data_IF_199958535964
#
_entry.id   IF_199958535964
#
_cell.length_a   1.000
_cell.length_b   1.000
_cell.length_c   1.000
_cell.angle_alpha   90.00
_cell.angle_beta   90.00
_cell.angle_gamma   90.00
#
_symmetry.space_group_name_H-M   'P 1'
#
loop_
_entity.id
_entity.type
_entity.pdbx_description
1 polymer ?
#
# COMPACT_ATOMS: atom_id res chain seq x y z
N UNK A 1 -6.75 -8.68 9.89
CA UNK A 1 -8.25 -8.55 8.94
C UNK A 1 -7.67 -8.25 8.05
N UNK A 2 -8.12 -8.55 6.99
CA UNK A 2 -8.26 -8.53 5.25
C UNK A 2 -9.28 -7.72 5.15
N UNK A 3 -8.68 -6.35 3.82
CA UNK A 3 -9.33 -5.60 2.91
C UNK A 3 -9.00 -5.30 1.53
N UNK A 4 -10.27 -5.68 0.74
CA UNK A 4 -10.48 -5.39 -0.48
C UNK A 4 -11.26 -4.13 -0.85
N UNK A 5 -10.85 -3.33 -1.43
CA UNK A 5 -11.81 -2.60 -2.14
C UNK A 5 -11.58 -2.01 -3.32
N UNK A 6 -12.61 -2.31 -4.97
CA UNK A 6 -12.70 -1.72 -5.90
C UNK A 6 -13.05 -0.40 -5.58
N UNK A 7 -12.77 0.45 -4.72
CA UNK A 7 -13.07 1.88 -4.41
C UNK A 7 -11.80 2.67 -4.18
N UNK A 8 -11.62 4.16 -5.26
CA UNK A 8 -10.60 4.82 -4.99
C UNK A 8 -9.96 5.12 -3.62
N UNK A 9 -10.70 4.99 -2.08
CA UNK A 9 -10.42 5.02 -0.88
C UNK A 9 -10.77 4.07 -0.24
N UNK A 10 -10.42 3.70 1.06
CA UNK A 10 -10.54 2.42 2.04
C UNK A 10 -10.62 3.46 3.33
N UNK A 11 -11.72 3.45 4.24
CA UNK A 11 -10.96 3.58 5.61
C UNK A 11 -10.76 2.56 6.68
N UNK A 12 -9.21 2.15 6.78
CA UNK A 12 -8.69 1.33 7.55
C UNK A 12 -9.19 1.61 9.67
N UNK A 13 -9.89 0.38 10.10
CA UNK A 13 -9.61 1.16 11.37
C UNK A 13 -8.52 0.06 12.35
N UNK A 14 -7.78 0.74 12.53
CA UNK A 14 -6.94 -0.23 13.93
C UNK A 14 -7.65 0.12 15.56
N UNK A 15 -7.85 -0.75 15.19
CA UNK A 15 -8.32 -1.27 17.06
C UNK A 15 -7.20 -1.66 18.17
N UNK A 16 -6.43 -1.57 17.53
CA UNK A 16 -5.22 -1.68 18.94
C UNK A 16 -4.44 -0.66 19.35
N UNK A 17 -4.14 -0.77 20.36
CA UNK A 17 -2.80 0.44 21.26
C UNK A 17 -1.97 1.01 20.53
N UNK A 18 -1.60 0.69 19.56
CA UNK A 18 -0.59 1.46 18.66
C UNK A 18 -0.39 1.32 17.82
N UNK A 19 0.65 2.11 16.84
CA UNK A 19 0.46 2.14 15.29
C UNK A 19 0.66 1.03 15.00
N UNK A 20 0.32 0.37 13.54
CA UNK A 20 0.31 -1.16 13.76
C UNK A 20 0.89 -1.23 11.75
N UNK A 21 1.98 -1.62 11.83
CA UNK A 21 2.28 -1.75 10.29
C UNK A 21 1.67 -2.51 9.41
N UNK A 22 1.60 -2.44 8.24
CA UNK A 22 1.12 -2.97 7.24
C UNK A 22 1.32 -3.50 6.21
N UNK A 23 0.78 -4.68 4.91
CA UNK A 23 1.08 -5.66 3.99
C UNK A 23 0.01 -4.64 2.94
N UNK A 24 0.63 -4.72 2.21
CA UNK A 24 -0.33 -3.72 0.82
C UNK A 24 -0.40 -4.27 -0.55
N UNK A 25 -0.89 -5.34 -1.47
CA UNK A 25 -0.96 -5.28 -2.37
C UNK A 25 -1.54 -4.56 -3.67
N UNK A 26 -0.72 -4.36 -4.25
CA UNK A 26 -1.30 -3.81 -5.80
C UNK A 26 -1.36 -4.72 -6.86
N UNK A 27 -2.64 -4.59 -7.32
CA UNK A 27 -2.87 -6.10 -8.56
C UNK A 27 -3.39 -4.86 -10.03
N UNK A 28 -2.61 -5.50 -10.97
CA UNK A 28 -2.70 -4.58 -12.30
C UNK A 28 -3.98 -5.45 -13.21
N UNK A 29 -5.41 -4.56 -13.32
CA UNK A 29 -6.05 -5.69 -14.10
C UNK A 29 -5.81 -5.75 -15.78
N UNK A 30 -4.82 -4.53 -15.92
CA UNK A 30 -4.40 -4.13 -17.47
C UNK A 30 -3.33 -2.92 -17.08
N UNK A 31 -2.63 -2.39 -18.03
CA UNK A 31 -1.10 -1.66 -18.02
C UNK A 31 -1.64 -0.41 -17.12
N UNK A 32 -1.15 -0.59 -15.84
CA UNK A 32 -1.08 0.65 -14.94
C UNK A 32 0.57 1.08 -14.73
N UNK A 33 0.49 2.92 -14.61
CA UNK A 33 1.50 3.71 -14.87
C UNK A 33 1.89 4.22 -13.13
N UNK A 34 2.84 4.01 -13.03
CA UNK A 34 3.44 4.85 -11.55
C UNK A 34 2.44 4.84 -10.47
N UNK A 35 2.26 3.62 -9.85
CA UNK A 35 0.97 3.10 -9.26
C UNK A 35 1.53 4.31 -7.79
N UNK A 36 0.30 4.13 -6.94
CA UNK A 36 0.55 5.05 -5.66
C UNK A 36 -0.33 4.98 -4.50
N UNK A 37 0.28 5.02 -3.45
CA UNK A 37 -0.83 4.77 -2.16
C UNK A 37 -0.26 6.07 -1.75
N UNK A 38 -1.82 6.97 -0.69
CA UNK A 38 -1.42 8.44 0.01
C UNK A 38 -2.39 8.14 0.90
N UNK A 39 -1.54 8.46 2.43
CA UNK A 39 -2.68 8.78 3.21
C UNK A 39 -3.10 10.10 2.74
N UNK A 40 -4.26 10.36 2.57
CA UNK A 40 -4.98 11.78 2.68
C UNK A 40 -4.71 12.84 3.94
N UNK A 41 -4.87 12.22 4.85
CA UNK A 41 -4.22 13.27 6.09
C UNK A 41 -3.02 13.83 6.34
N UNK A 42 -2.28 12.88 6.47
CA UNK A 42 -0.53 12.96 6.79
C UNK A 42 0.07 13.39 5.24
N UNK A 43 -0.32 13.03 4.28
CA UNK A 43 0.30 13.67 2.92
C UNK A 43 1.30 12.18 2.68
N UNK A 44 1.90 10.98 3.69
CA UNK A 44 2.62 10.06 3.40
C UNK A 44 2.16 9.10 2.20
N UNK A 45 3.33 9.41 1.24
CA UNK A 45 2.75 8.38 0.27
C UNK A 45 3.41 7.35 -0.48
N UNK A 46 3.56 6.23 -0.81
CA UNK A 46 4.26 5.26 -1.42
C UNK A 46 3.71 5.59 -3.33
N UNK A 47 5.26 5.61 -3.84
CA UNK A 47 4.57 5.51 -5.09
C UNK A 47 6.09 4.76 -5.95
N UNK A 48 5.46 4.65 -6.43
CA UNK A 48 6.07 2.97 -7.42
C UNK A 48 6.08 3.19 -8.91
N UNK A 49 8.20 4.14 -9.18
CA UNK A 49 8.08 4.49 -10.55
C UNK A 49 8.13 3.79 -11.11
N UNK A 50 7.13 3.16 -12.21
CA UNK A 50 7.17 1.30 -12.97
C UNK A 50 5.69 1.47 -13.69
N UNK A 51 6.09 1.14 -14.77
CA UNK A 51 5.11 0.29 -15.56
C UNK A 51 4.82 -1.04 -15.02
N UNK A 52 3.11 -1.19 -14.82
CA UNK A 52 2.25 -2.73 -14.32
C UNK A 52 2.40 -3.16 -15.58
N UNK A 53 2.27 -4.66 -15.68
CA UNK A 53 1.34 -5.43 -16.52
C UNK A 53 0.68 -6.32 -16.32
N UNK A 54 -0.71 -6.11 -17.21
CA UNK A 54 -2.09 -7.13 -16.54
C UNK A 54 -1.76 -8.11 -15.80
N UNK A 55 -2.09 -8.41 -14.72
CA UNK A 55 -1.80 -9.33 -14.09
C UNK A 55 -0.67 -9.43 -12.73
N UNK A 56 -0.06 -8.42 -13.23
CA UNK A 56 1.25 -7.86 -11.76
C UNK A 56 0.93 -7.94 -10.91
N UNK A 57 1.08 -8.28 -9.95
CA UNK A 57 1.28 -8.00 -8.28
C UNK A 57 2.09 -7.09 -7.47
N UNK A 58 2.17 -5.93 -6.87
CA UNK A 58 2.92 -5.49 -6.12
C UNK A 58 2.98 -5.57 -4.62
N UNK A 59 3.95 -6.45 -4.27
CA UNK A 59 3.48 -6.13 -2.28
C UNK A 59 4.38 -5.68 -2.12
N UNK A 60 4.17 -4.82 -0.43
CA UNK A 60 4.90 -3.85 0.09
C UNK A 60 4.60 -4.06 1.32
N UNK A 61 5.41 -4.36 1.90
CA UNK A 61 5.25 -4.47 3.82
C UNK A 61 6.23 -2.80 4.32
N UNK A 62 5.57 -3.26 5.40
CA UNK A 62 6.17 -1.77 6.08
C UNK A 62 6.27 -1.92 7.10
N UNK A 63 6.87 -3.12 8.02
CA UNK A 63 6.94 -3.73 9.23
C UNK A 63 8.61 -3.46 9.55
N UNK A 64 9.09 -3.12 10.74
CA UNK A 64 10.53 -2.68 10.58
C UNK A 64 11.25 -3.78 10.68
N UNK A 65 12.66 -3.44 10.17
CA UNK A 65 13.10 -5.04 10.16
C UNK A 65 12.93 -5.63 8.21
N UNK A 66 11.28 -5.05 8.35
CA UNK A 66 11.40 -6.45 7.28
C UNK A 66 10.27 -4.84 5.96
N UNK A 67 11.26 -4.44 5.58
CA UNK A 67 10.51 -2.84 4.76
C UNK A 67 10.62 -3.35 3.13
N UNK A 68 10.30 -3.90 2.61
CA UNK A 68 10.03 -4.69 1.00
C UNK A 68 9.28 -4.18 0.15
N UNK A 69 9.64 -4.21 -1.39
CA UNK A 69 8.48 -3.84 -2.08
C UNK A 69 9.22 -4.81 -3.80
N UNK A 70 7.68 -5.76 -3.65
CA UNK A 70 8.39 -6.90 -4.60
C UNK A 70 7.18 -7.13 -5.55
N UNK A 71 7.27 -7.20 -6.67
CA UNK A 71 6.52 -7.72 -8.03
C UNK A 71 6.63 -9.47 -8.48
N UNK A 72 5.50 -9.94 -8.48
CA UNK A 72 5.57 -10.75 -8.70
C UNK A 72 6.37 -11.62 -10.05
N UNK A 73 6.58 -10.81 -11.47
CA UNK A 73 6.83 -10.79 -12.30
C UNK A 73 8.61 -10.18 -12.45
N UNK A 74 9.09 -8.95 -11.54
CA UNK A 74 10.23 -8.32 -11.65
C UNK A 74 11.73 -8.58 -10.22
N UNK A 75 10.93 -9.44 -9.16
CA UNK A 75 11.23 -9.10 -8.29
C UNK A 75 10.81 -7.96 -7.32
N UNK A 76 12.24 -7.88 -7.04
CA UNK A 76 12.56 -6.58 -6.14
C UNK A 76 12.73 -5.28 -6.74
N UNK A 77 11.30 -4.52 -6.33
CA UNK A 77 11.33 -2.83 -6.83
C UNK A 77 11.96 -1.79 -5.82
N UNK A 78 12.85 -2.21 -5.07
CA UNK A 78 13.09 -1.47 -4.01
C UNK A 78 13.35 0.31 -4.45
N UNK A 79 13.98 -0.08 -5.50
CA UNK A 79 14.95 1.02 -6.04
C UNK A 79 13.98 1.77 -7.28
N UNK A 80 12.71 1.35 -7.10
CA UNK A 80 11.30 1.73 -8.02
C UNK A 80 11.06 2.65 -7.30
N UNK A 81 11.22 2.50 -6.24
CA UNK A 81 10.44 3.56 -5.42
C UNK A 81 10.94 4.94 -5.82
N UNK A 82 9.94 5.75 -5.65
CA UNK A 82 10.12 7.70 -5.74
C UNK A 82 10.71 8.23 -4.58
N UNK A 83 11.26 8.95 -4.81
CA UNK A 83 11.86 9.41 -4.36
C UNK A 83 11.00 10.44 -3.34
N UNK A 84 11.16 10.79 -1.53
CA UNK A 84 10.11 10.72 -0.91
C UNK A 84 8.96 9.96 -0.37
N UNK A 85 8.78 8.77 -1.02
CA UNK A 85 8.01 7.75 -0.64
C UNK A 85 8.56 7.66 0.95
N UNK A 86 7.28 7.39 1.95
CA UNK A 86 7.44 7.05 3.05
C UNK A 86 6.43 5.89 3.23
N UNK A 87 7.10 4.97 4.14
CA UNK A 87 6.49 3.56 4.28
C UNK A 87 5.68 3.49 5.87
N UNK A 88 4.28 4.25 5.62
CA UNK A 88 3.73 4.61 6.61
C UNK A 88 3.05 3.27 7.00
N UNK A 89 2.27 3.62 8.39
CA UNK A 89 2.05 2.71 9.42
C UNK A 89 0.05 3.38 9.99
N UNK A 90 -0.48 2.51 9.83
CA UNK A 90 -1.55 2.41 10.83
C UNK A 90 -1.44 3.53 12.00
N UNK A 91 -2.55 4.51 12.06
CA UNK A 91 -2.42 5.43 13.20
C UNK A 91 -3.58 4.39 14.24
N UNK A 92 -3.54 4.23 15.67
CA UNK A 92 -4.37 4.21 16.02
C UNK A 92 -6.20 5.20 15.87
N UNK A 93 -7.29 4.39 15.60
CA UNK A 93 -8.26 4.84 15.25
C UNK A 93 -8.57 4.55 13.74
N UNK A 94 -8.62 5.36 12.84
CA UNK A 94 -9.23 5.46 11.68
C UNK A 94 -8.06 6.03 10.70
N UNK A 95 -7.84 5.21 9.56
CA UNK A 95 -7.01 5.71 8.78
C UNK A 95 -7.33 5.47 7.21
N UNK A 96 -7.06 7.06 6.79
CA UNK A 96 -7.93 6.91 5.35
C UNK A 96 -7.00 6.48 4.18
N UNK A 97 -6.69 5.35 3.22
CA UNK A 97 -5.66 5.33 2.61
C UNK A 97 -6.66 4.91 1.43
N UNK A 98 -5.58 6.27 0.37
CA UNK A 98 -6.15 6.23 -1.30
C UNK A 98 -5.46 5.63 -2.18
N UNK A 99 -5.67 4.50 -3.23
CA UNK A 99 -4.66 4.96 -4.06
C UNK A 99 -4.61 5.42 -5.38
N UNK A 100 -3.94 5.44 -6.36
CA UNK A 100 -4.26 6.26 -7.77
C UNK A 100 -2.92 5.70 -8.61
N UNK A 101 -2.90 6.45 -9.71
CA UNK A 101 -1.65 6.01 -10.92
C UNK A 101 -1.99 6.98 -11.76
N UNK A 102 -0.63 7.22 -12.54
CA UNK A 102 -0.86 8.63 -13.61
C UNK A 102 -1.93 7.87 -15.20
N UNK A 103 -1.91 6.51 -15.06
CA UNK A 103 -2.32 6.21 -16.31
C UNK A 103 -2.88 4.83 -15.86
N UNK A 104 -4.28 4.46 -16.22
CA UNK A 104 -4.95 3.11 -15.96
C UNK A 104 -4.97 2.92 -14.44
N UNK A 105 -5.70 4.22 -13.89
CA UNK A 105 -5.99 3.93 -12.05
C UNK A 105 -6.86 2.98 -11.71
N UNK A 106 -8.29 3.39 -13.10
CA UNK A 106 -9.12 1.99 -13.11
C UNK A 106 -9.02 1.28 -13.27
N UNK A 107 -8.17 0.16 -13.81
CA UNK A 107 -7.42 -1.24 -13.68
C UNK A 107 -6.76 -1.56 -12.67
N UNK A 108 -6.32 -0.28 -11.58
CA UNK A 108 -5.80 -0.76 -10.65
C UNK A 108 -6.17 -0.95 -9.17
N UNK A 109 -6.26 -2.24 -8.28
CA UNK A 109 -6.83 -3.01 -7.17
C UNK A 109 -5.78 -3.13 -6.07
N UNK A 110 -6.55 -2.87 -4.72
CA UNK A 110 -6.06 -2.18 -3.84
C UNK A 110 -6.06 -3.53 -2.92
N UNK A 111 -5.46 -4.65 -2.15
CA UNK A 111 -5.94 -5.44 -0.85
C UNK A 111 -4.67 -4.61 -0.07
N UNK A 112 -5.16 -4.59 1.43
CA UNK A 112 -4.44 -4.29 2.52
C UNK A 112 -4.63 -5.30 3.54
N UNK A 113 -3.33 -5.56 4.24
CA UNK A 113 -3.64 -6.63 5.41
C UNK A 113 -2.70 -6.07 6.40
N UNK A 114 -3.30 -5.99 7.76
CA UNK A 114 -3.02 -5.62 9.11
C UNK A 114 -3.49 -6.39 9.82
N UNK A 115 -2.75 -6.55 11.65
CA UNK A 115 -3.00 -7.33 12.59
C UNK A 115 -2.66 -6.09 13.75
N UNK A 116 -4.10 -5.93 14.22
CA UNK A 116 -3.44 -4.61 15.45
C UNK A 116 -3.05 -5.33 16.29
N UNK A 117 -1.68 -4.29 17.04
CA UNK A 117 -0.88 -4.26 18.07
C UNK A 117 -1.54 -3.17 19.53
N UNK A 118 -1.60 -4.74 20.40
CA UNK A 118 -1.94 -4.22 21.99
C UNK A 118 -0.82 -3.95 22.75
N UNK A 119 -0.71 -3.35 23.45
CA UNK A 119 -0.29 -3.06 24.58
C UNK A 119 -0.42 -4.31 25.47
N UNK A 120 0.44 -5.54 25.68
CA UNK A 120 0.09 -6.18 26.98
C UNK A 120 0.73 -6.05 28.20
N UNK A 121 0.24 -6.19 29.36
CA UNK A 121 0.93 -5.54 30.43
C UNK A 121 1.34 -6.68 30.94
#
# INVERSE_FOLDING_TARGET
>A
MSYKSDSLMTNLLNEGDVNTPLKIILKAKNTVVNPKILNPYTKEYIEITKEMKKGEEITITTHMGNKRVTSNLDGNLFNNLKIGSKFMWLNVGDNLIRYSAELGEENLSLEIYYTPYYLGV
#
